data_IF_287618860178
#
_entry.id   IF_287618860178
#
_cell.length_a   1.000
_cell.length_b   1.000
_cell.length_c   1.000
_cell.angle_alpha   90.00
_cell.angle_beta   90.00
_cell.angle_gamma   90.00
#
_symmetry.space_group_name_H-M   'P 1'
#
loop_
_entity.id
_entity.type
_entity.pdbx_description
1 polymer ?
#
# COMPACT_ATOMS: atom_id res chain seq x y z
N UNK A 1 -6.94 11.10 -5.51
CA UNK A 1 -6.83 10.14 -4.27
C UNK A 1 -5.25 9.52 -4.20
N UNK A 2 -4.85 9.49 -3.16
CA UNK A 2 -3.44 8.68 -3.44
C UNK A 2 -3.69 7.11 -2.91
N UNK A 3 -2.73 6.52 -3.91
CA UNK A 3 -2.77 5.11 -3.78
C UNK A 3 -2.01 4.64 -3.63
N UNK A 4 -1.23 3.50 -2.61
CA UNK A 4 -0.12 3.03 -2.05
C UNK A 4 -0.80 1.39 -2.47
N UNK A 5 -0.29 0.43 -2.92
CA UNK A 5 0.79 -0.54 -3.26
C UNK A 5 1.41 -1.37 -2.29
N UNK A 6 1.30 -2.23 -1.85
CA UNK A 6 2.41 -2.91 -1.51
C UNK A 6 2.09 -4.61 -1.93
N UNK A 7 3.18 -5.45 -2.06
CA UNK A 7 3.24 -7.06 -2.43
C UNK A 7 4.07 -7.22 -1.31
N UNK A 8 3.38 -8.46 -0.62
CA UNK A 8 4.20 -9.06 0.46
C UNK A 8 3.81 -11.37 0.16
N UNK A 9 4.55 -11.36 -0.30
CA UNK A 9 4.80 -13.08 -0.10
C UNK A 9 4.26 -13.70 0.92
N UNK A 10 4.26 -13.59 2.08
CA UNK A 10 3.41 -14.27 2.90
C UNK A 10 3.65 -13.33 4.59
N UNK A 11 3.03 -13.49 5.26
CA UNK A 11 2.29 -13.36 6.40
C UNK A 11 2.12 -14.47 7.81
N UNK A 12 2.54 -13.90 9.16
CA UNK A 12 2.58 -14.62 10.11
C UNK A 12 1.32 -14.97 10.69
N UNK A 13 0.88 -16.10 10.98
CA UNK A 13 -0.31 -16.12 11.59
C UNK A 13 -0.38 -15.58 13.48
N UNK A 14 -0.89 -15.04 13.91
CA UNK A 14 -1.14 -14.49 15.42
C UNK A 14 -2.71 -14.21 15.77
N UNK A 15 -2.69 -14.09 17.02
CA UNK A 15 -3.79 -13.78 17.85
C UNK A 15 -3.49 -12.57 18.70
N UNK A 16 -4.97 -12.25 19.49
CA UNK A 16 -5.05 -11.26 20.12
C UNK A 16 -4.56 -11.39 21.19
N UNK A 17 -4.13 -12.68 22.04
CA UNK A 17 -3.11 -12.60 22.91
C UNK A 17 -1.60 -12.30 22.98
N UNK A 18 -1.13 -12.52 21.51
CA UNK A 18 0.11 -12.38 21.39
C UNK A 18 0.34 -11.02 21.52
N UNK A 19 -0.39 -10.36 20.82
CA UNK A 19 -0.07 -9.09 20.28
C UNK A 19 -0.15 -8.11 21.64
N UNK A 20 -1.77 -8.75 22.36
CA UNK A 20 -1.65 -7.96 23.81
C UNK A 20 -0.34 -7.89 25.20
N UNK A 21 0.38 -9.16 24.55
CA UNK A 21 1.61 -9.08 25.57
C UNK A 21 2.78 -8.82 24.24
N UNK A 22 2.80 -7.95 24.00
CA UNK A 22 3.95 -7.29 23.00
C UNK A 22 4.96 -8.39 22.49
N UNK A 23 4.35 -9.39 21.42
CA UNK A 23 5.16 -10.46 21.12
C UNK A 23 4.59 -10.66 19.63
N UNK A 24 4.74 -9.18 19.09
CA UNK A 24 4.03 -9.01 17.91
C UNK A 24 5.10 -9.28 16.80
N UNK A 25 4.58 -10.85 15.56
CA UNK A 25 5.85 -10.79 14.75
C UNK A 25 6.23 -9.65 13.83
N UNK A 26 7.67 -9.89 13.47
CA UNK A 26 7.90 -8.73 12.94
C UNK A 26 7.25 -7.96 11.29
N UNK A 27 7.04 -9.21 10.75
CA UNK A 27 6.32 -8.63 9.69
C UNK A 27 4.85 -8.13 9.93
N UNK A 28 4.19 -8.26 10.64
CA UNK A 28 2.77 -7.44 11.48
C UNK A 28 3.30 -6.06 11.85
N UNK A 29 4.23 -6.39 12.75
CA UNK A 29 5.05 -4.96 13.04
C UNK A 29 5.06 -3.59 12.27
N UNK A 30 5.94 -4.80 10.88
CA UNK A 30 6.30 -3.60 9.79
C UNK A 30 4.83 -3.01 8.75
N UNK A 31 3.84 -4.14 8.72
CA UNK A 31 2.26 -3.84 8.36
C UNK A 31 1.45 -2.37 8.91
N UNK A 32 1.73 -2.72 10.25
CA UNK A 32 1.50 -1.41 11.40
C UNK A 32 2.01 -0.32 11.28
N UNK A 33 3.14 -0.65 11.02
CA UNK A 33 4.03 0.96 10.74
C UNK A 33 3.43 1.20 9.70
N UNK A 34 3.44 0.69 8.47
CA UNK A 34 2.73 0.91 7.26
C UNK A 34 1.71 1.32 7.01
N UNK A 35 0.86 0.77 7.57
CA UNK A 35 -0.88 1.23 8.00
C UNK A 35 -0.79 2.63 9.00
N UNK A 36 0.02 2.91 9.64
CA UNK A 36 0.19 3.92 10.44
C UNK A 36 0.76 5.24 9.48
N UNK A 37 1.97 5.37 8.73
CA UNK A 37 2.28 6.29 8.04
C UNK A 37 1.56 6.51 6.81
N UNK A 38 0.32 5.41 6.35
CA UNK A 38 -0.32 5.75 5.13
C UNK A 38 -1.44 6.49 5.62
N UNK A 39 -2.06 6.49 7.37
CA UNK A 39 -3.76 6.97 7.50
C UNK A 39 -3.26 8.53 8.54
N UNK A 40 -2.26 7.94 9.51
CA UNK A 40 -2.34 8.60 10.74
C UNK A 40 -1.96 9.71 10.30
N UNK A 41 -2.15 10.62 11.33
CA UNK A 41 -1.46 12.20 11.47
C UNK A 41 -2.00 12.32 12.94
N UNK A 42 -1.16 13.59 13.32
CA UNK A 42 -1.21 13.67 14.92
C UNK A 42 -2.78 14.06 15.55
N UNK A 43 -3.94 14.20 14.50
CA UNK A 43 -5.16 14.92 15.23
C UNK A 43 -6.45 14.09 14.34
N UNK A 44 -6.00 13.99 13.41
CA UNK A 44 -7.01 13.06 11.86
C UNK A 44 -5.90 11.62 11.51
N UNK A 45 -6.92 11.78 10.58
CA UNK A 45 -6.69 10.51 9.40
C UNK A 45 -6.68 10.93 7.52
N UNK A 46 -6.07 10.32 6.87
CA UNK A 46 -5.91 11.19 5.56
C UNK A 46 -6.82 10.41 4.55
N UNK A 47 -8.17 11.06 4.81
CA UNK A 47 -9.40 10.51 3.89
C UNK A 47 -9.29 10.08 2.47
N UNK A 48 -7.69 11.18 1.81
CA UNK A 48 -7.39 10.84 0.45
C UNK A 48 -6.60 9.94 0.37
N UNK A 49 -5.91 9.02 1.25
CA UNK A 49 -5.01 7.74 0.91
C UNK A 49 -6.25 6.55 0.91
N UNK A 50 -5.73 5.47 -0.06
CA UNK A 50 -6.01 4.13 0.08
C UNK A 50 -4.60 3.38 0.15
N UNK A 51 -4.54 2.45 0.83
CA UNK A 51 -3.38 1.36 1.00
C UNK A 51 -3.88 0.18 0.52
N UNK A 52 -3.46 -0.90 -0.01
CA UNK A 52 -3.66 -1.85 -1.00
C UNK A 52 -2.19 -2.86 -0.89
N UNK A 53 -2.99 -3.91 -0.18
CA UNK A 53 -1.90 -5.09 0.75
C UNK A 53 -2.34 -6.43 -0.55
N UNK A 54 -1.33 -6.57 -0.98
CA UNK A 54 -1.31 -8.29 -1.67
C UNK A 54 -0.40 -9.18 -1.14
N UNK A 55 -0.94 -10.33 -0.81
CA UNK A 55 -0.44 -11.33 -0.02
C UNK A 55 -0.23 -12.92 -1.07
N UNK A 56 0.57 -13.00 -1.34
CA UNK A 56 0.76 -14.24 -2.13
C UNK A 56 0.05 -15.88 -1.53
N UNK A 57 1.09 -15.75 -0.45
CA UNK A 57 0.95 -17.27 0.05
C UNK A 57 -0.85 -17.05 0.24
N UNK A 58 -1.36 -16.41 0.10
CA UNK A 58 -3.28 -16.53 0.91
C UNK A 58 -3.80 -15.83 -0.61
N UNK A 59 -3.26 -15.60 -1.23
CA UNK A 59 -3.48 -14.76 -2.29
C UNK A 59 -4.80 -13.87 -2.69
N UNK A 60 -4.40 -13.00 -1.67
CA UNK A 60 -5.24 -12.08 -0.92
C UNK A 60 -5.24 -10.13 -1.00
N UNK A 61 -6.19 -9.84 -1.57
CA UNK A 61 -5.52 -8.27 -1.71
C UNK A 61 -6.70 -8.05 -0.33
N UNK A 62 -5.64 -6.73 0.47
CA UNK A 62 -6.67 -5.81 1.37
C UNK A 62 -6.80 -4.52 0.93
N UNK A 63 -7.89 -3.86 1.20
CA UNK A 63 -7.58 -2.53 0.49
C UNK A 63 -8.24 -1.63 1.86
N UNK A 64 -7.78 -0.85 2.27
CA UNK A 64 -8.19 0.23 3.32
C UNK A 64 -8.07 1.78 2.80
N UNK A 65 -9.39 2.04 3.06
CA UNK A 65 -9.82 3.25 2.12
C UNK A 65 -9.73 4.55 3.40
N UNK A 66 -9.41 5.40 2.65
CA UNK A 66 -9.24 6.60 4.37
C UNK A 66 -10.29 7.42 4.65
N UNK A 67 -11.31 7.23 3.37
CA UNK A 67 -12.58 8.45 3.62
C UNK A 67 -13.68 7.71 4.76
N UNK A 68 -13.78 6.00 3.98
CA UNK A 68 -14.26 5.25 4.78
C UNK A 68 -14.10 4.39 5.89
N UNK A 69 -12.51 4.76 6.54
CA UNK A 69 -11.98 3.86 7.58
C UNK A 69 -12.25 4.57 8.64
N UNK A 70 -13.15 2.99 9.68
CA UNK A 70 -13.09 3.69 11.24
C UNK A 70 -12.53 3.03 11.95
N UNK A 71 -12.42 3.29 13.53
CA UNK A 71 -11.55 2.80 14.56
C UNK A 71 -9.96 2.60 14.23
N UNK A 72 -9.22 2.91 13.38
CA UNK A 72 -7.81 2.86 13.43
C UNK A 72 -7.44 4.09 14.33
N UNK A 73 -6.84 3.21 15.71
CA UNK A 73 -5.85 3.90 16.01
C UNK A 73 -4.41 3.69 15.62
N UNK A 74 -4.13 4.75 15.88
CA UNK A 74 -2.36 4.92 15.83
C UNK A 74 -1.09 3.95 16.57
N UNK A 75 -1.96 3.21 17.58
CA UNK A 75 -1.06 2.09 18.30
C UNK A 75 -1.47 1.17 17.54
N UNK A 76 -0.12 0.33 17.73
CA UNK A 76 0.50 -1.09 16.48
C UNK A 76 -0.76 -2.24 17.09
N UNK A 77 -1.55 -1.99 18.11
CA UNK A 77 -2.49 -3.48 18.53
C UNK A 77 -3.88 -2.99 17.67
N UNK A 78 -4.11 -1.57 17.89
CA UNK A 78 -5.43 -1.40 17.04
C UNK A 78 -5.31 -1.80 15.54
N UNK A 79 -3.75 -1.39 14.78
CA UNK A 79 -3.95 -1.78 13.84
C UNK A 79 -3.96 -3.29 13.59
N UNK A 80 -3.40 -4.26 13.84
CA UNK A 80 -3.05 -5.62 14.24
C UNK A 80 -4.36 -6.01 14.41
N UNK A 81 -4.91 -5.66 15.10
CA UNK A 81 -6.56 -6.11 14.99
C UNK A 81 -7.28 -5.93 14.31
N UNK A 82 -7.28 -5.05 13.28
CA UNK A 82 -8.27 -4.31 12.12
C UNK A 82 -7.62 -5.52 10.98
N UNK A 83 -6.33 -5.56 10.75
CA UNK A 83 -5.45 -6.64 10.19
C UNK A 83 -6.16 -7.97 10.15
N UNK A 84 -6.31 -8.19 11.71
CA UNK A 84 -6.20 -10.11 11.64
C UNK A 84 -7.55 -10.37 11.70
N UNK A 85 -8.77 -8.80 11.33
CA UNK A 85 -10.28 -9.28 10.97
C UNK A 85 -9.80 -9.10 9.73
N UNK A 86 -9.37 -8.96 8.99
CA UNK A 86 -9.20 -8.56 7.04
C UNK A 86 -8.79 -9.95 7.14
N UNK A 87 -8.03 -10.75 7.76
CA UNK A 87 -7.33 -11.68 7.30
C UNK A 87 -8.20 -13.18 7.49
N UNK A 88 -8.51 -12.90 8.69
CA UNK A 88 -9.72 -13.87 9.17
C UNK A 88 -10.76 -14.49 8.39
N UNK A 89 -11.73 -12.84 7.52
CA UNK A 89 -12.34 -12.67 6.51
C UNK A 89 -12.54 -14.00 5.47
N UNK A 90 -11.07 -13.65 5.00
CA UNK A 90 -10.50 -14.55 3.88
C UNK A 90 -10.15 -16.14 4.17
N UNK A 91 -9.66 -16.01 5.01
CA UNK A 91 -9.02 -17.71 5.73
C UNK A 91 -10.23 -18.64 6.32
N UNK A 92 -11.44 -17.80 7.10
CA UNK A 92 -12.26 -18.48 7.39
C UNK A 92 -13.67 -18.90 6.20
N UNK A 93 -13.25 -18.61 5.34
CA UNK A 93 -14.74 -18.87 4.28
C UNK A 93 -13.85 -19.62 3.45
N UNK A 94 -15.12 -21.03 2.91
CA UNK A 94 -14.92 -22.14 2.42
C UNK A 94 -14.81 -21.35 1.09
N UNK A 95 -13.72 -22.10 -0.11
CA UNK A 95 -13.66 -22.33 -1.53
C UNK A 95 -14.81 -21.25 -2.64
N UNK A 96 -15.80 -20.50 -1.82
CA UNK A 96 -16.97 -19.95 -2.89
C UNK A 96 -15.99 -18.78 -3.32
N UNK A 97 -16.30 -19.00 -4.76
CA UNK A 97 -15.43 -17.56 -6.01
C UNK A 97 -16.54 -16.53 -5.29
N UNK A 98 -15.98 -15.71 -4.44
CA UNK A 98 -16.79 -14.48 -4.01
C UNK A 98 -16.38 -13.49 -5.05
N UNK A 99 -17.73 -13.18 -5.75
CA UNK A 99 -17.66 -11.80 -7.47
C UNK A 99 -17.16 -10.70 -6.41
N UNK A 100 -16.06 -10.23 -5.95
CA UNK A 100 -15.81 -8.62 -5.89
C UNK A 100 -15.39 -8.38 -4.47
N UNK A 101 -14.96 -7.52 -4.11
CA UNK A 101 -14.37 -7.03 -2.63
C UNK A 101 -15.72 -7.13 -1.42
N UNK A 102 -15.35 -7.55 -0.46
CA UNK A 102 -16.27 -7.79 0.52
C UNK A 102 -15.73 -7.11 1.98
N UNK A 103 -16.47 -6.26 2.28
CA UNK A 103 -16.08 -5.35 3.54
C UNK A 103 -15.63 -6.25 4.92
N UNK A 104 -14.68 -6.16 5.50
CA UNK A 104 -14.10 -6.88 6.77
C UNK A 104 -14.72 -5.71 7.82
N UNK A 105 -14.16 -4.14 8.14
CA UNK A 105 -15.00 -3.50 8.94
C UNK A 105 -14.80 -2.07 8.26
N UNK A 106 -15.45 -1.16 8.57
CA UNK A 106 -15.73 0.33 8.01
C UNK A 106 -13.99 0.82 6.92
N UNK A 107 -14.17 0.79 6.07
CA UNK A 107 -12.96 1.29 5.18
C UNK A 107 -11.98 0.54 4.86
N UNK A 108 -12.37 -0.71 5.43
CA UNK A 108 -11.73 -2.52 4.79
C UNK A 108 -12.30 -3.13 3.81
N UNK A 109 -11.67 -3.90 3.26
CA UNK A 109 -11.99 -4.59 2.04
C UNK A 109 -11.11 -5.55 1.76
N UNK A 110 -11.75 -6.70 1.89
CA UNK A 110 -11.04 -7.79 1.03
C UNK A 110 -11.19 -8.19 -0.15
N UNK A 111 -10.40 -9.28 -1.05
CA UNK A 111 -10.73 -10.09 -1.73
C UNK A 111 -9.78 -11.17 -2.30
N UNK A 112 -10.44 -12.36 -2.84
CA UNK A 112 -9.53 -13.36 -2.80
C UNK A 112 -8.72 -13.11 -4.90
N UNK A 113 -7.54 -12.64 -4.46
CA UNK A 113 -7.02 -12.40 -5.88
C UNK A 113 -5.99 -13.84 -6.45
N UNK A 114 -5.90 -14.48 -7.30
CA UNK A 114 -5.32 -15.72 -7.65
C UNK A 114 -3.77 -15.60 -8.14
N UNK A 115 -3.05 -14.19 -9.19
CA UNK A 115 -2.56 -13.78 -9.13
C UNK A 115 -2.11 -12.12 -9.09
N UNK A 116 -1.00 -11.59 -8.91
CA UNK A 116 -0.79 -10.64 -9.52
C UNK A 116 -0.54 -9.57 -9.94
N UNK A 117 -1.21 -10.06 -11.38
CA UNK A 117 -1.63 -9.63 -12.54
C UNK A 117 -2.88 -8.88 -12.38
N UNK A 118 -3.87 -9.24 -11.57
CA UNK A 118 -5.25 -8.70 -11.35
C UNK A 118 -5.31 -8.06 -10.36
N UNK A 119 -4.57 -7.61 -9.63
CA UNK A 119 -3.88 -6.39 -8.49
C UNK A 119 -4.75 -5.25 -8.94
N UNK A 120 -4.08 -4.72 -9.97
CA UNK A 120 -4.34 -3.71 -10.52
C UNK A 120 -6.18 -3.20 -11.34
N UNK A 121 -6.62 -4.06 -12.00
CA UNK A 121 -7.96 -4.38 -12.35
C UNK A 121 -9.09 -3.74 -11.17
N UNK A 122 -8.29 -4.22 -9.91
CA UNK A 122 -9.20 -3.71 -8.45
C UNK A 122 -9.33 -2.53 -8.02
N UNK A 123 -8.12 -1.75 -8.56
CA UNK A 123 -7.99 0.06 -8.12
C UNK A 123 -8.74 0.81 -8.94
N UNK A 124 -9.71 1.40 -8.45
CA UNK A 124 -10.30 2.08 -9.70
C UNK A 124 -9.12 3.70 -9.57
N UNK A 125 -9.59 4.55 -10.66
CA UNK A 125 -9.12 5.62 -11.14
C UNK A 125 -7.40 5.69 -11.01
N UNK A 126 -7.44 4.47 -11.54
CA UNK A 126 -5.46 4.23 -12.05
C UNK A 126 -5.75 5.20 -13.19
N UNK A 127 -4.83 5.65 -14.13
CA UNK A 127 -4.78 6.28 -14.69
C UNK A 127 -3.47 5.98 -15.56
N UNK A 128 -3.30 5.69 -16.85
CA UNK A 128 -2.01 4.77 -17.55
C UNK A 128 -0.87 5.41 -17.19
N UNK A 129 -0.66 7.17 -16.98
CA UNK A 129 0.42 7.45 -16.90
C UNK A 129 0.89 8.13 -15.78
N UNK A 130 0.15 7.53 -14.50
CA UNK A 130 0.01 7.74 -12.93
C UNK A 130 0.56 6.79 -12.03
N UNK A 131 1.43 5.73 -12.77
CA UNK A 131 1.55 4.66 -11.87
C UNK A 131 3.24 5.10 -12.01
N UNK A 132 3.82 5.02 -10.61
CA UNK A 132 5.00 5.24 -10.15
C UNK A 132 5.26 3.96 -9.07
N UNK A 133 6.62 3.33 -9.44
CA UNK A 133 7.37 2.51 -8.80
C UNK A 133 8.35 2.93 -7.93
N UNK A 134 8.88 2.68 -6.60
CA UNK A 134 9.57 2.85 -5.80
C UNK A 134 10.40 2.02 -5.59
N UNK A 135 11.64 1.96 -6.61
CA UNK A 135 12.49 0.93 -6.51
C UNK A 135 13.99 1.48 -5.91
N UNK A 136 14.88 0.52 -5.26
CA UNK A 136 15.90 0.44 -4.50
C UNK A 136 17.05 -0.23 -5.93
N UNK A 137 17.60 0.24 -6.49
CA UNK A 137 18.30 -0.04 -7.76
C UNK A 137 19.76 1.11 -7.31
N UNK A 138 21.17 0.39 -7.33
CA UNK A 138 22.36 0.81 -7.11
C UNK A 138 22.66 2.11 -8.38
N UNK A 139 23.20 3.07 -8.12
CA UNK A 139 23.86 4.11 -9.09
C UNK A 139 24.12 3.47 -10.40
N UNK A 140 23.47 3.42 -11.52
CA UNK A 140 23.79 2.48 -12.98
C UNK A 140 22.84 1.80 -13.54
N UNK A 141 22.11 1.08 -12.93
CA UNK A 141 21.03 0.57 -13.22
C UNK A 141 19.81 1.67 -13.81
N UNK A 142 19.82 2.49 -14.77
CA UNK A 142 18.84 3.09 -15.47
C UNK A 142 17.71 2.56 -15.97
N UNK A 143 16.87 2.35 -15.06
CA UNK A 143 15.40 2.77 -16.33
C UNK A 143 15.41 4.06 -16.69
N UNK A 144 14.53 3.84 -18.18
CA UNK A 144 14.79 4.71 -19.25
C UNK A 144 13.61 5.69 -18.78
N UNK A 145 12.55 5.74 -17.35
CA UNK A 145 11.86 6.71 -16.95
C UNK A 145 12.13 7.12 -15.52
N UNK A 146 13.33 7.59 -14.81
CA UNK A 146 13.94 7.60 -13.89
C UNK A 146 13.12 8.75 -13.66
N UNK A 147 12.40 9.51 -12.54
CA UNK A 147 12.52 10.38 -11.95
C UNK A 147 12.59 11.28 -10.36
N UNK A 148 13.25 12.15 -10.24
CA UNK A 148 12.61 12.95 -8.63
C UNK A 148 11.50 12.92 -8.11
N UNK A 149 10.53 12.24 -7.35
CA UNK A 149 10.03 12.71 -6.99
C UNK A 149 9.47 14.29 -6.40
N UNK A 150 10.66 14.75 -6.26
CA UNK A 150 10.57 16.30 -6.19
C UNK A 150 9.76 17.09 -7.16
N UNK A 151 10.25 16.94 -8.48
CA UNK A 151 9.81 17.48 -9.81
C UNK A 151 8.64 16.88 -10.30
N UNK A 152 7.63 15.96 -9.81
CA UNK A 152 6.68 16.06 -10.01
C UNK A 152 5.44 16.92 -9.72
N UNK A 153 4.34 16.80 -10.83
CA UNK A 153 3.18 17.71 -10.30
C UNK A 153 2.15 17.47 -9.49
N UNK A 154 1.43 17.34 -9.25
CA UNK A 154 -0.24 16.99 -8.26
C UNK A 154 0.36 15.50 -8.20
N UNK A 155 1.18 15.25 -7.17
CA UNK A 155 1.83 14.18 -6.24
C UNK A 155 0.29 13.09 -6.04
N UNK A 156 -0.43 13.93 -5.88
CA UNK A 156 -1.64 13.44 -5.17
C UNK A 156 -2.77 12.60 -6.04
N UNK A 157 -2.70 12.48 -7.34
CA UNK A 157 -3.08 11.60 -8.55
C UNK A 157 -2.14 10.57 -8.82
N UNK A 158 -1.34 10.17 -8.14
CA UNK A 158 -0.02 8.99 -8.93
C UNK A 158 -0.31 7.80 -8.04
N UNK A 159 -0.19 6.88 -8.01
CA UNK A 159 -0.27 5.10 -7.57
C UNK A 159 1.16 4.80 -7.59
N UNK A 160 1.29 4.53 -6.36
CA UNK A 160 3.06 4.35 -5.87
C UNK A 160 2.56 2.86 -5.15
N UNK A 161 3.87 2.59 -6.35
CA UNK A 161 3.90 0.83 -5.96
C UNK A 161 5.54 0.42 -5.25
N UNK A 162 5.11 -0.24 -3.95
CA UNK A 162 6.83 -0.56 -3.42
C UNK A 162 6.86 -1.66 -3.35
N UNK A 163 7.75 -2.19 -4.37
CA UNK A 163 7.89 -3.86 -4.29
C UNK A 163 8.56 -4.36 -3.17
N UNK A 164 8.05 -5.43 -2.86
CA UNK A 164 9.29 -6.35 -1.99
C UNK A 164 8.29 -8.13 -1.93
N UNK A 165 9.22 -9.07 -2.04
CA UNK A 165 10.33 -9.61 -2.52
C UNK A 165 11.39 -9.64 -4.05
N UNK A 166 12.47 -9.25 -3.99
CA UNK A 166 13.49 -9.04 -5.29
C UNK A 166 13.27 -10.43 -6.02
N UNK A 167 12.69 -11.44 -5.88
CA UNK A 167 13.04 -12.57 -5.81
C UNK A 167 11.76 -13.41 -6.36
N UNK A 168 10.45 -13.02 -6.10
CA UNK A 168 9.15 -13.47 -5.89
C UNK A 168 8.79 -13.33 -7.53
N UNK A 169 8.27 -14.72 -8.09
CA UNK A 169 7.12 -14.54 -9.29
C UNK A 169 6.14 -13.95 -9.39
N UNK A 170 5.72 -13.56 -8.12
CA UNK A 170 4.83 -12.90 -8.36
C UNK A 170 4.68 -11.36 -8.55
N UNK A 171 6.18 -10.70 -8.48
CA UNK A 171 6.51 -9.26 -8.81
C UNK A 171 7.10 -9.38 -9.57
N UNK A 172 7.54 -10.53 -10.54
CA UNK A 172 8.05 -10.28 -12.07
C UNK A 172 6.70 -10.16 -12.81
N UNK A 173 5.73 -11.25 -12.48
CA UNK A 173 4.26 -11.57 -12.86
C UNK A 173 3.28 -10.05 -13.07
N UNK A 174 3.71 -9.15 -11.94
CA UNK A 174 2.80 -8.19 -12.07
C UNK A 174 3.45 -7.10 -12.77
N UNK A 175 5.10 -6.65 -12.67
CA UNK A 175 5.80 -6.09 -13.03
C UNK A 175 5.80 -6.49 -14.77
N UNK A 176 5.79 -7.21 -15.60
CA UNK A 176 5.50 -7.61 -16.36
C UNK A 176 4.11 -6.97 -17.05
N UNK A 177 2.92 -7.69 -16.26
CA UNK A 177 1.94 -6.94 -16.79
C UNK A 177 1.21 -5.14 -16.73
N UNK A 178 2.48 -4.55 -15.49
CA UNK A 178 2.53 -3.00 -15.46
C UNK A 178 3.03 -2.55 -16.96
N UNK A 179 4.08 -2.99 -17.15
CA UNK A 179 5.12 -2.92 -18.18
C UNK A 179 4.40 -2.76 -19.67
N UNK A 180 3.35 -4.12 -19.97
CA UNK A 180 2.40 -4.13 -21.31
C UNK A 180 1.74 -2.40 -21.61
N UNK A 181 0.90 -2.68 -19.99
CA UNK A 181 -0.35 -1.97 -20.19
C UNK A 181 -0.27 -0.27 -20.04
N UNK A 182 1.22 0.12 -18.81
CA UNK A 182 1.08 1.43 -18.00
C UNK A 182 2.13 2.39 -18.73
N UNK A 183 2.37 3.11 -18.37
CA UNK A 183 3.43 4.09 -18.90
C UNK A 183 4.36 3.99 -17.31
N UNK A 184 5.04 2.97 -16.95
CA UNK A 184 5.69 2.89 -15.90
C UNK A 184 6.97 4.19 -15.51
N UNK A 185 6.84 5.09 -14.67
CA UNK A 185 7.50 5.77 -14.23
C UNK A 185 8.77 5.25 -13.11
N UNK A 186 9.80 5.66 -12.59
CA UNK A 186 10.17 4.79 -11.60
C UNK A 186 11.27 6.11 -10.45
N UNK A 187 11.00 5.78 -9.59
CA UNK A 187 12.07 6.84 -8.41
C UNK A 187 12.72 6.10 -7.53
N UNK A 188 13.53 6.67 -6.98
CA UNK A 188 14.81 6.13 -6.59
C UNK A 188 14.40 6.42 -5.26
N UNK A 189 14.38 5.50 -3.63
CA UNK A 189 14.48 5.99 -2.41
C UNK A 189 15.29 5.17 -1.70
N UNK A 190 16.17 4.52 -2.27
CA UNK A 190 17.26 3.56 -1.40
C UNK A 190 17.49 4.43 -0.27
N UNK A 191 18.15 6.07 -0.09
CA UNK A 191 18.32 6.45 1.06
C UNK A 191 17.50 6.60 1.86
N UNK A 192 16.06 6.08 1.77
CA UNK A 192 14.95 6.03 2.91
C UNK A 192 14.39 4.24 3.19
N UNK A 193 15.23 4.38 4.50
CA UNK A 193 14.93 2.81 4.69
C UNK A 193 13.70 2.47 5.15
N UNK A 194 13.42 1.35 5.04
CA UNK A 194 11.92 0.72 5.26
C UNK A 194 10.50 1.50 4.16
N UNK A 195 9.52 0.40 3.87
CA UNK A 195 8.60 1.25 3.53
C UNK A 195 7.60 2.37 3.89
N UNK A 196 7.55 2.15 5.21
CA UNK A 196 7.07 3.04 6.40
C UNK A 196 7.41 4.47 5.79
N UNK A 197 8.63 4.67 6.27
CA UNK A 197 9.36 5.91 6.10
C UNK A 197 8.77 6.86 4.36
N UNK A 198 9.17 5.86 3.81
CA UNK A 198 8.98 6.01 2.26
C UNK A 198 7.58 6.27 1.73
N UNK A 199 6.58 5.68 2.42
CA UNK A 199 5.46 6.53 2.63
C UNK A 199 4.91 7.51 3.05
N UNK A 200 5.95 7.95 4.12
CA UNK A 200 6.09 9.09 5.31
C UNK A 200 6.18 9.96 4.46
N UNK A 201 7.19 9.67 3.66
CA UNK A 201 8.40 11.10 2.83
C UNK A 201 7.74 11.68 1.65
N UNK A 202 6.55 10.48 0.99
CA UNK A 202 5.50 10.73 -0.26
C UNK A 202 4.72 11.51 0.19
N UNK A 203 4.00 11.38 1.55
CA UNK A 203 2.50 11.82 2.47
C UNK A 203 3.24 13.73 2.68
N UNK A 204 4.88 14.03 3.11
CA UNK A 204 5.18 15.01 3.49
C UNK A 204 5.32 15.59 2.16
N UNK A 205 5.70 15.05 0.70
CA UNK A 205 5.67 15.84 -0.35
C UNK A 205 4.46 15.89 -0.70
N UNK A 206 3.20 15.88 -0.43
CA UNK A 206 1.90 15.85 -0.76
C UNK A 206 1.56 17.42 -0.54
N UNK A 207 1.95 17.03 1.18
CA UNK A 207 1.31 18.30 1.89
C UNK A 207 2.19 19.10 1.96
N UNK A 208 3.12 19.12 1.25
CA UNK A 208 4.39 20.84 1.15
C UNK A 208 3.24 21.08 -0.12
N UNK A 209 3.57 20.34 -1.51
CA UNK A 209 2.95 20.91 -2.79
C UNK A 209 1.18 20.90 -2.75
N UNK A 210 0.32 20.96 -1.91
CA UNK A 210 -0.85 21.76 -1.14
C UNK A 210 -0.79 22.92 -0.54
N UNK A 211 -0.31 22.58 0.18
CA UNK A 211 0.16 24.12 1.10
C UNK A 211 0.93 25.01 0.20
N UNK A 212 1.72 25.03 -0.75
CA UNK A 212 2.71 25.59 -1.56
C UNK A 212 1.62 26.30 -2.77
N UNK A 213 0.53 25.49 -2.90
CA UNK A 213 -0.34 25.98 -3.85
C UNK A 213 -1.32 26.91 -3.29
N UNK A 214 -2.08 27.14 -2.44
CA UNK A 214 -2.91 27.50 -1.08
C UNK A 214 -2.25 29.07 -1.46
N UNK A 215 -0.82 29.04 -1.27
CA UNK A 215 0.25 30.20 -0.70
C UNK A 215 -0.37 31.39 -1.67
N UNK A 216 -0.32 30.29 -3.03
CA UNK A 216 0.08 31.45 -4.35
C UNK A 216 -1.39 32.46 -4.90
N UNK A 217 -2.66 31.43 -4.43
CA UNK A 217 -3.88 31.91 -4.77
C UNK A 217 -4.32 32.82 -3.90
N UNK A 218 -3.70 33.69 -3.22
CA UNK A 218 -3.88 34.30 -2.10
C UNK A 218 -3.04 35.59 -2.34
#
# INVERSE_FOLDING_TARGET
MVNFILFIEKISDYSKKVIDNGHTPLDIYNLCSIIRESFCCSYSIRKTNNLYIYIDSIQCLIKFEGNSLRYLGSDERSQALLLKKALDKIIGVEKTNFIGMQKSTPGIFVKRVLNGKSVLENIKDLHNDKILIIDEFEKGNTHNTLINLQDLYKLNEYCYIFPFPKNSQCTVDFLGVVDEKYKLIYTNLSNIKGIENKILYVNFLIDQKENLAIDIDL
#
